data_IF_528468453241
#
_entry.id   IF_528468453241
#
_cell.length_a   1.000
_cell.length_b   1.000
_cell.length_c   1.000
_cell.angle_alpha   90.00
_cell.angle_beta   90.00
_cell.angle_gamma   90.00
#
_symmetry.space_group_name_H-M   'P 1'
#
loop_
_entity.id
_entity.type
_entity.pdbx_description
1 polymer ?
#
# COMPACT_ATOMS: atom_id res chain seq x y z
N UNK A 1 3.55 -8.03 -16.71
CA UNK A 1 2.50 -8.14 -16.10
C UNK A 1 2.07 -6.24 -15.08
N UNK A 2 2.84 -6.02 -14.35
CA UNK A 2 2.58 -5.01 -13.64
C UNK A 2 2.07 -3.95 -14.18
N UNK A 3 3.69 -3.42 -15.65
CA UNK A 3 3.11 -2.45 -16.26
C UNK A 3 1.19 -2.38 -17.62
N UNK A 4 0.79 -3.72 -17.56
CA UNK A 4 -0.76 -4.16 -17.78
C UNK A 4 -1.46 -3.75 -16.19
N UNK A 5 -1.56 -4.23 -15.32
CA UNK A 5 -1.83 -3.97 -14.74
C UNK A 5 -2.36 -1.95 -14.06
N UNK A 6 -1.03 -1.65 -14.36
CA UNK A 6 -0.81 -0.22 -14.16
C UNK A 6 -1.57 0.53 -15.29
N UNK A 7 -1.85 0.06 -16.30
CA UNK A 7 -2.00 0.48 -17.36
C UNK A 7 -3.93 0.53 -17.63
N UNK A 8 -4.52 -0.93 -17.15
CA UNK A 8 -5.36 -0.77 -16.21
C UNK A 8 -6.27 -0.25 -15.66
N UNK A 9 -5.43 0.47 -14.40
CA UNK A 9 -5.86 1.08 -13.78
C UNK A 9 -6.39 2.50 -14.14
N UNK A 10 -5.04 3.20 -15.00
CA UNK A 10 -5.31 4.31 -15.42
C UNK A 10 -6.21 4.61 -16.27
N UNK A 11 -6.51 3.58 -17.19
CA UNK A 11 -7.62 3.88 -18.12
C UNK A 11 -9.18 3.42 -17.54
N UNK A 12 -9.13 2.39 -16.57
CA UNK A 12 -10.44 2.21 -16.07
C UNK A 12 -10.95 3.81 -15.33
N UNK A 13 -10.06 4.48 -14.32
CA UNK A 13 -10.73 5.22 -13.59
C UNK A 13 -10.04 6.58 -14.38
N UNK A 14 -9.59 6.55 -15.46
CA UNK A 14 -9.31 8.22 -15.97
C UNK A 14 -7.88 8.86 -15.03
N UNK A 15 -7.20 8.42 -14.70
CA UNK A 15 -5.99 8.86 -13.73
C UNK A 15 -5.18 9.41 -14.51
N UNK A 16 -4.59 10.59 -14.13
CA UNK A 16 -3.45 11.07 -14.92
C UNK A 16 -2.18 10.92 -14.37
N UNK A 17 -1.79 10.39 -15.07
CA UNK A 17 -0.20 9.83 -14.40
C UNK A 17 0.66 10.10 -15.52
N UNK A 18 2.11 10.99 -15.00
CA UNK A 18 2.84 11.36 -15.67
C UNK A 18 3.99 10.48 -15.70
N UNK A 19 4.35 9.82 -16.77
CA UNK A 19 5.58 8.33 -16.47
C UNK A 19 6.72 9.02 -16.52
N UNK A 20 7.09 9.96 -16.47
CA UNK A 20 8.21 10.87 -15.77
C UNK A 20 8.77 11.01 -14.46
N UNK A 21 7.38 11.19 -13.85
CA UNK A 21 7.22 11.02 -12.61
C UNK A 21 7.31 9.58 -11.90
N UNK A 22 8.23 9.81 -10.53
CA UNK A 22 8.65 8.56 -9.76
C UNK A 22 7.61 7.98 -8.75
N UNK A 23 6.96 9.24 -8.24
CA UNK A 23 5.54 9.15 -7.43
C UNK A 23 4.45 9.60 -8.38
N UNK A 24 3.54 9.35 -8.88
CA UNK A 24 2.50 10.47 -9.55
C UNK A 24 1.73 10.90 -8.72
N UNK A 25 1.18 12.32 -9.14
CA UNK A 25 0.26 13.37 -7.80
C UNK A 25 -1.28 13.11 -8.15
N UNK A 26 -1.90 12.76 -6.88
CA UNK A 26 -3.24 12.87 -7.34
C UNK A 26 -4.19 11.63 -7.97
N UNK A 27 -3.16 10.73 -8.36
CA UNK A 27 -3.49 9.53 -9.13
C UNK A 27 -4.60 8.46 -8.27
N UNK A 28 -3.88 7.64 -7.52
CA UNK A 28 -4.42 7.04 -6.62
C UNK A 28 -3.83 6.54 -5.42
N UNK A 29 -4.38 5.49 -3.98
CA UNK A 29 -4.10 5.34 -2.98
C UNK A 29 -2.68 3.51 -3.42
N UNK A 30 -1.87 3.39 -2.67
CA UNK A 30 -1.90 1.91 -2.58
C UNK A 30 -1.88 1.71 -0.78
N UNK A 31 -2.41 0.52 -1.01
CA UNK A 31 -2.67 -0.23 0.27
C UNK A 31 -1.76 -1.47 0.18
N UNK A 32 -1.24 -1.52 1.40
CA UNK A 32 -0.97 -3.12 1.83
C UNK A 32 -1.41 -3.67 2.67
N UNK A 33 -2.55 -4.38 2.52
CA UNK A 33 -3.25 -4.78 3.62
C UNK A 33 -2.67 -6.52 3.90
N UNK A 34 -1.86 -6.39 5.26
CA UNK A 34 -1.10 -7.72 5.70
C UNK A 34 -1.99 -8.83 6.59
N UNK A 35 -2.70 -9.21 5.57
CA UNK A 35 -3.82 -10.09 6.73
C UNK A 35 -3.98 -11.78 6.00
N UNK A 36 -2.68 -11.61 5.26
CA UNK A 36 -2.63 -13.29 5.22
C UNK A 36 -2.68 -14.01 5.96
N UNK A 37 -2.35 -15.43 5.56
CA UNK A 37 -2.53 -16.24 6.75
C UNK A 37 -1.14 -16.51 7.89
N UNK A 38 0.09 -16.42 7.16
CA UNK A 38 1.36 -16.09 7.72
C UNK A 38 1.44 -15.07 8.72
N UNK A 39 0.60 -14.36 8.48
CA UNK A 39 0.64 -12.98 9.10
C UNK A 39 -0.11 -13.44 10.70
N UNK A 40 -1.42 -13.93 9.90
CA UNK A 40 -2.39 -14.14 10.86
C UNK A 40 -1.77 -15.42 11.74
N UNK A 41 -0.77 -16.49 11.55
CA UNK A 41 -0.62 -17.76 12.02
C UNK A 41 0.82 -17.00 13.15
N UNK A 42 1.24 -15.68 12.39
CA UNK A 42 2.60 -15.29 13.43
C UNK A 42 1.46 -14.21 14.61
N UNK A 43 0.44 -14.46 14.94
CA UNK A 43 -0.16 -13.39 16.17
C UNK A 43 -0.30 -11.93 15.71
N UNK A 44 0.62 -11.28 14.31
CA UNK A 44 0.35 -10.32 13.90
C UNK A 44 -0.66 -9.40 14.05
N UNK A 45 -1.94 -10.19 14.11
CA UNK A 45 -3.11 -8.94 13.60
C UNK A 45 -3.98 -9.26 15.18
N UNK A 46 -3.14 -10.01 16.28
CA UNK A 46 -3.47 -9.58 17.41
C UNK A 46 -3.84 -8.43 18.28
N UNK A 47 -2.42 -7.69 17.73
CA UNK A 47 -1.88 -6.40 18.16
C UNK A 47 -2.90 -5.34 17.91
N UNK A 48 -3.59 -4.62 18.84
CA UNK A 48 -4.17 -3.41 19.24
C UNK A 48 -3.42 -2.44 17.99
N UNK A 49 -4.93 -2.17 17.37
CA UNK A 49 -4.90 -1.48 15.86
C UNK A 49 -4.11 -2.51 14.52
N UNK A 50 -3.57 -3.70 14.73
CA UNK A 50 -3.02 -4.21 13.65
C UNK A 50 -4.10 -4.95 12.82
N UNK A 51 -5.18 -5.22 13.30
CA UNK A 51 -6.61 -6.15 12.81
C UNK A 51 -6.73 -5.79 11.33
N UNK A 52 -7.66 -6.51 10.72
CA UNK A 52 -7.63 -5.65 9.31
C UNK A 52 -9.10 -4.97 9.11
N UNK A 53 -9.49 -5.01 10.19
CA UNK A 53 -10.75 -3.41 10.11
C UNK A 53 -10.01 -2.21 10.50
N UNK A 54 -8.85 -2.40 11.43
CA UNK A 54 -8.24 -1.21 11.99
C UNK A 54 -7.29 -0.83 10.22
N UNK A 55 -6.43 -1.58 9.80
CA UNK A 55 -6.10 -1.32 8.72
C UNK A 55 -6.85 -0.63 7.33
N UNK A 56 -7.76 -1.26 7.24
CA UNK A 56 -9.04 -0.68 6.41
C UNK A 56 -9.37 0.71 6.64
N UNK A 57 -9.84 1.23 8.15
CA UNK A 57 -10.42 2.13 8.14
C UNK A 57 -9.47 3.26 8.12
N UNK A 58 -7.82 3.03 8.26
CA UNK A 58 -6.47 4.16 8.37
C UNK A 58 -6.52 4.24 7.03
N UNK A 59 -6.43 3.24 5.84
CA UNK A 59 -5.84 3.35 4.29
C UNK A 59 -7.32 4.01 3.58
N UNK A 60 -8.46 4.11 4.57
CA UNK A 60 -9.61 4.70 3.84
C UNK A 60 -9.65 6.36 4.01
N UNK A 61 -9.08 6.54 5.26
CA UNK A 61 -9.14 7.48 6.23
C UNK A 61 -8.08 9.07 5.18
N UNK A 62 -6.88 7.91 5.47
CA UNK A 62 -5.29 8.51 4.83
C UNK A 62 -6.06 8.83 3.19
N UNK A 63 -6.32 8.06 2.37
CA UNK A 63 -6.48 8.11 1.12
C UNK A 63 -8.02 9.20 0.73
N UNK A 64 -8.86 9.81 1.58
CA UNK A 64 -9.84 10.46 1.67
C UNK A 64 -9.75 11.95 2.07
N UNK A 65 -7.82 12.15 3.12
CA UNK A 65 -7.44 13.25 3.38
C UNK A 65 -6.54 13.69 2.44
N UNK A 66 -6.14 12.77 1.33
CA UNK A 66 -5.54 13.56 0.13
C UNK A 66 -6.07 13.58 -1.01
N UNK A 67 -7.94 13.61 -0.97
CA UNK A 67 -9.20 13.65 -1.73
C UNK A 67 -8.59 12.29 -2.71
N UNK A 68 -8.28 11.08 -2.61
CA UNK A 68 -7.93 10.32 -3.25
C UNK A 68 -9.44 9.51 -3.47
N UNK A 69 -9.61 8.76 -4.73
CA UNK A 69 -11.36 8.37 -4.61
C UNK A 69 -10.92 6.70 -5.27
N UNK A 70 -9.44 6.31 -5.53
CA UNK A 70 -9.41 4.95 -6.06
C UNK A 70 -8.17 4.58 -5.02
N UNK A 71 -8.42 3.62 -4.61
CA UNK A 71 -7.34 2.43 -3.71
C UNK A 71 -7.07 1.47 -4.26
N UNK A 72 -5.52 1.10 -4.68
CA UNK A 72 -5.10 0.07 -5.45
C UNK A 72 -4.76 -0.98 -3.90
N UNK A 73 -5.31 -1.74 -3.81
CA UNK A 73 -5.03 -2.86 -2.93
C UNK A 73 -4.17 -3.96 -2.89
N UNK A 74 -2.70 -4.57 -2.38
CA UNK A 74 -2.16 -5.72 -2.77
C UNK A 74 -2.68 -6.32 -1.02
N UNK A 75 -3.06 -7.69 -1.03
CA UNK A 75 -3.31 -8.48 -0.31
C UNK A 75 -3.17 -9.80 -0.76
N UNK A 76 -2.71 -10.93 0.95
CA UNK A 76 -2.47 -12.25 0.28
C UNK A 76 -3.95 -12.62 0.81
N UNK A 77 -5.29 -11.74 0.97
CA UNK A 77 -6.63 -12.86 1.62
C UNK A 77 -7.63 -11.97 1.32
N UNK A 78 -8.56 -12.52 -0.03
CA UNK A 78 -9.29 -11.59 -0.54
C UNK A 78 -10.51 -11.46 0.19
N UNK A 79 -10.90 -12.41 1.20
CA UNK A 79 -12.20 -12.22 1.65
C UNK A 79 -12.09 -10.51 2.51
N UNK A 80 -10.83 -10.02 2.94
CA UNK A 80 -10.35 -9.51 3.70
C UNK A 80 -10.23 -8.16 2.68
N UNK A 81 -10.13 -8.25 1.33
CA UNK A 81 -9.96 -7.32 0.26
C UNK A 81 -11.61 -7.00 -0.26
N UNK A 82 -12.62 -8.33 -0.30
CA UNK A 82 -13.75 -7.84 -0.22
C UNK A 82 -14.88 -7.04 0.92
N UNK A 83 -14.05 -7.27 2.24
CA UNK A 83 -15.04 -6.54 3.03
C UNK A 83 -14.24 -5.22 3.20
N UNK A 84 -13.06 -4.41 2.76
CA UNK A 84 -12.49 -3.41 2.46
C UNK A 84 -13.31 -2.55 1.13
N UNK A 85 -13.47 -3.47 0.10
CA UNK A 85 -14.23 -3.03 -1.16
C UNK A 85 -15.61 -2.54 -0.39
N UNK A 86 -16.33 -3.12 0.60
CA UNK A 86 -17.79 -3.18 0.58
C UNK A 86 -17.78 -1.77 1.18
N UNK A 87 -16.68 -1.59 2.31
CA UNK A 87 -16.39 -0.88 3.21
C UNK A 87 -16.19 0.62 2.54
N UNK A 88 -15.29 0.66 1.79
CA UNK A 88 -14.80 2.36 0.98
C UNK A 88 -16.26 2.70 -0.05
N UNK A 89 -16.69 1.60 -0.25
CA UNK A 89 -17.89 2.06 -1.27
C UNK A 89 -19.31 2.16 -0.57
N UNK A 90 -19.35 1.82 0.68
CA UNK A 90 -20.00 2.94 1.79
C UNK A 90 -19.68 4.29 2.32
N UNK A 91 -18.40 4.89 2.07
CA UNK A 91 -18.01 6.31 2.53
C UNK A 91 -18.62 7.51 1.61
N UNK A 92 -18.64 8.32 2.16
CA UNK A 92 -18.98 9.48 1.37
C UNK A 92 -18.13 10.35 1.47
N UNK A 93 -17.44 10.98 0.33
CA UNK A 93 -17.78 10.58 -1.36
C UNK A 93 -17.46 8.89 -1.18
N UNK A 94 -17.76 8.25 -1.80
CA UNK A 94 -17.45 6.31 -2.32
C UNK A 94 -15.86 6.57 -2.41
N UNK A 95 -15.08 5.52 -1.60
CA UNK A 95 -14.17 5.34 -2.44
C UNK A 95 -13.62 3.55 -3.31
N UNK A 96 -13.17 4.01 -4.68
CA UNK A 96 -13.09 2.48 -5.03
C UNK A 96 -11.73 1.65 -4.80
N UNK A 97 -12.13 0.85 -3.91
CA UNK A 97 -11.00 -0.22 -4.11
C UNK A 97 -10.65 -1.26 -5.30
N UNK A 98 -9.97 -1.69 -5.33
CA UNK A 98 -9.10 -2.50 -6.80
C UNK A 98 -7.52 -3.03 -6.11
N UNK A 99 -7.93 -4.55 -7.13
CA UNK A 99 -6.53 -5.66 -6.62
C UNK A 99 -6.15 -5.95 -7.93
N UNK A 100 -5.55 -6.40 -8.12
CA UNK A 100 -4.76 -6.67 -9.57
C UNK A 100 -6.23 -7.59 -10.38
N UNK A 101 -6.30 -8.60 -9.51
CA UNK A 101 -7.58 -9.16 -10.13
C UNK A 101 -8.72 -8.66 -10.77
N UNK A 102 -8.67 -7.56 -10.33
CA UNK A 102 -10.43 -6.79 -10.68
C UNK A 102 -9.88 -6.11 -11.70
N UNK A 103 -8.78 -5.72 -12.15
CA UNK A 103 -8.05 -5.12 -13.90
C UNK A 103 -7.97 -5.96 -14.20
N UNK A 104 -7.87 -7.13 -14.43
CA UNK A 104 -7.20 -8.29 -15.22
C UNK A 104 -8.16 -8.72 -15.86
N UNK A 105 -8.14 -8.85 -17.55
CA UNK A 105 -9.54 -9.81 -18.07
C UNK A 105 -8.75 -11.33 -17.36
N UNK A 106 -9.85 -12.38 -17.22
CA UNK A 106 -9.61 -13.61 -16.97
C UNK A 106 -8.46 -14.42 -17.45
N UNK A 107 -8.05 -14.43 -18.90
CA UNK A 107 -6.95 -14.76 -19.35
C UNK A 107 -5.62 -14.62 -18.71
N UNK A 108 -5.39 -13.53 -18.58
CA UNK A 108 -4.24 -12.69 -17.40
C UNK A 108 -4.17 -12.64 -16.44
N UNK A 109 -5.42 -12.64 -15.61
CA UNK A 109 -5.86 -12.98 -14.28
C UNK A 109 -5.21 -14.71 -13.80
N UNK A 110 -5.60 -15.62 -15.00
CA UNK A 110 -4.38 -17.02 -15.47
C UNK A 110 -3.53 -17.35 -15.10
N UNK A 111 -2.94 -15.97 -16.11
CA UNK A 111 -1.08 -16.10 -16.20
C UNK A 111 -0.87 -15.96 -14.75
N UNK A 112 -1.11 -14.44 -14.22
CA UNK A 112 -1.01 -14.45 -12.64
C UNK A 112 -1.13 -15.43 -11.65
N UNK A 113 -2.29 -16.27 -11.63
CA UNK A 113 -2.92 -17.32 -10.37
C UNK A 113 -1.89 -18.16 -10.56
N UNK A 114 -0.84 -18.42 -12.12
CA UNK A 114 -0.28 -19.49 -12.18
C UNK A 114 1.40 -19.12 -11.50
N UNK A 115 1.56 -18.33 -11.34
CA UNK A 115 2.35 -17.30 -10.54
C UNK A 115 3.10 -17.95 -9.31
N UNK A 116 4.25 -18.07 -8.65
CA UNK A 116 4.64 -18.25 -7.18
C UNK A 116 4.04 -17.27 -6.37
N UNK A 117 3.78 -17.24 -5.49
CA UNK A 117 3.18 -16.13 -4.50
C UNK A 117 4.64 -14.64 -4.57
N UNK A 118 5.92 -15.15 -4.70
CA UNK A 118 6.36 -13.84 -4.87
C UNK A 118 6.53 -13.42 -6.30
N UNK A 119 6.27 -13.85 -6.78
CA UNK A 119 5.96 -13.42 -8.12
C UNK A 119 4.55 -12.57 -8.25
N UNK A 120 3.75 -12.79 -7.95
CA UNK A 120 2.56 -12.14 -7.71
C UNK A 120 2.62 -10.60 -6.53
N UNK A 121 3.22 -11.25 -5.92
CA UNK A 121 3.68 -10.15 -5.27
C UNK A 121 4.80 -9.25 -6.03
N UNK A 122 5.68 -9.35 -6.80
CA UNK A 122 6.51 -8.60 -7.32
C UNK A 122 5.35 -7.84 -8.19
N UNK A 123 4.23 -7.95 -8.71
CA UNK A 123 3.54 -7.39 -9.74
C UNK A 123 3.17 -5.62 -8.45
N UNK A 124 2.80 -6.49 -7.52
CA UNK A 124 1.81 -5.41 -6.70
C UNK A 124 2.94 -4.45 -5.77
N UNK A 125 4.04 -4.88 -6.13
CA UNK A 125 5.54 -4.00 -5.53
C UNK A 125 5.80 -3.12 -6.77
N UNK A 126 5.78 -3.55 -7.66
CA UNK A 126 5.67 -2.32 -9.13
C UNK A 126 4.69 -1.24 -9.19
N UNK A 127 3.35 -2.12 -8.85
CA UNK A 127 2.48 -0.62 -8.95
C UNK A 127 2.23 -0.17 -7.72
N UNK A 128 2.47 -0.47 -6.19
CA UNK A 128 2.61 0.04 -5.07
C UNK A 128 3.20 1.14 -4.93
N UNK A 129 4.66 1.03 -5.64
CA UNK A 129 5.56 2.20 -5.68
C UNK A 129 5.23 3.41 -6.34
N UNK A 130 3.92 3.26 -7.32
CA UNK A 130 3.74 4.11 -8.00
C UNK A 130 2.46 4.83 -8.05
N UNK A 131 2.28 4.26 -6.57
CA UNK A 131 0.85 5.04 -6.22
C UNK A 131 1.26 6.98 -5.28
N UNK A 132 0.00 7.90 -5.50
CA UNK A 132 0.44 9.35 -4.99
C UNK A 132 0.59 8.43 -3.79
N UNK A 133 -0.02 8.14 -2.27
CA UNK A 133 0.00 8.45 -1.43
C UNK A 133 0.02 6.85 -1.21
N UNK A 134 1.26 6.29 0.05
CA UNK A 134 1.06 4.71 0.26
C UNK A 134 0.87 4.57 1.65
N UNK A 135 0.06 3.48 2.14
CA UNK A 135 0.07 2.80 3.69
C UNK A 135 0.00 0.97 3.39
N UNK A 136 1.04 0.98 4.67
CA UNK A 136 1.20 -0.39 5.07
C UNK A 136 1.13 -0.60 6.58
N UNK A 137 1.77 -1.85 7.25
CA UNK A 137 1.50 -1.86 8.73
C UNK A 137 3.13 -2.21 9.01
N UNK A 138 3.53 -2.00 10.52
CA UNK A 138 5.23 -1.72 10.63
C UNK A 138 5.47 -3.38 10.90
N UNK A 139 4.86 -4.43 10.86
CA UNK A 139 4.99 -5.81 11.06
C UNK A 139 5.39 -5.99 9.35
N UNK A 140 5.31 -5.42 8.47
CA UNK A 140 5.21 -6.01 7.43
C UNK A 140 6.82 -5.70 6.71
N UNK A 141 7.73 -6.07 6.36
CA UNK A 141 8.90 -5.85 5.37
C UNK A 141 8.37 -5.50 3.80
N UNK A 142 7.67 -6.46 3.80
CA UNK A 142 6.89 -5.68 2.42
C UNK A 142 6.16 -4.34 2.05
N UNK A 143 5.92 -3.65 3.45
CA UNK A 143 5.35 -2.43 3.64
C UNK A 143 6.72 -1.55 3.66
N UNK A 144 7.53 -1.73 4.02
CA UNK A 144 8.54 -0.90 4.64
C UNK A 144 9.65 -0.95 3.42
N UNK A 145 9.84 -2.10 2.51
CA UNK A 145 10.34 -1.61 1.39
C UNK A 145 9.72 -0.86 0.53
N UNK A 146 8.45 -0.99 0.29
CA UNK A 146 8.19 0.22 -1.02
C UNK A 146 8.05 1.56 -0.13
N UNK A 147 8.12 1.41 0.89
CA UNK A 147 7.99 2.97 1.75
C UNK A 147 9.18 3.68 1.72
N UNK A 148 10.44 2.67 2.02
CA UNK A 148 11.62 3.00 1.66
C UNK A 148 12.11 3.92 0.77
N UNK A 149 11.90 2.57 -0.35
CA UNK A 149 12.12 2.75 -2.03
C UNK A 149 11.82 4.25 -2.50
N UNK A 150 10.21 4.39 -1.94
CA UNK A 150 9.51 5.45 -2.13
C UNK A 150 10.01 6.79 -1.78
N UNK A 151 10.76 7.00 -0.56
CA UNK A 151 11.40 7.97 0.16
C UNK A 151 12.65 8.13 -0.55
N UNK A 152 13.50 7.13 -0.84
CA UNK A 152 14.73 7.07 -1.34
C UNK A 152 14.63 7.95 -2.57
N UNK A 153 13.85 8.04 -3.62
CA UNK A 153 13.56 8.72 -4.56
C UNK A 153 12.68 10.00 -4.62
N UNK A 154 12.53 10.08 -3.97
CA UNK A 154 12.01 11.81 -3.46
C UNK A 154 13.51 12.29 -2.66
N UNK A 155 14.16 11.58 -2.02
CA UNK A 155 15.43 12.50 -1.13
C UNK A 155 16.12 12.66 -2.50
N UNK A 156 16.72 11.90 -3.53
CA UNK A 156 16.89 12.06 -5.03
C UNK A 156 17.25 13.45 -5.59
N UNK A 157 15.76 13.99 -5.76
CA UNK A 157 14.72 14.60 -5.88
C UNK A 157 14.81 16.34 -4.86
N UNK A 158 15.38 15.53 -3.96
CA UNK A 158 15.48 16.97 -2.68
C UNK A 158 14.12 17.19 -2.35
N UNK A 159 13.32 16.33 -2.19
CA UNK A 159 11.67 16.31 -2.29
C UNK A 159 11.36 16.13 -0.74
N UNK A 160 12.17 15.28 0.09
CA UNK A 160 11.77 14.88 1.11
C UNK A 160 12.05 15.46 2.56
N UNK A 161 10.87 15.65 3.16
CA UNK A 161 10.86 16.49 4.42
C UNK A 161 12.01 15.78 6.03
N UNK A 162 13.01 16.19 5.95
CA UNK A 162 14.19 15.88 7.17
C UNK A 162 14.01 14.04 7.73
N UNK A 163 15.34 13.35 7.29
CA UNK A 163 15.40 11.49 8.05
C UNK A 163 14.49 11.75 9.22
N UNK A 164 14.19 12.52 10.25
CA UNK A 164 13.56 11.76 11.43
C UNK A 164 12.67 12.01 11.56
N UNK A 165 12.01 12.28 10.47
CA UNK A 165 10.39 13.19 10.47
C UNK A 165 8.97 11.85 11.01
N UNK A 166 9.16 11.33 11.68
CA UNK A 166 8.10 11.08 12.91
C UNK A 166 7.85 12.91 13.22
N UNK A 167 6.78 12.93 12.78
CA UNK A 167 6.25 14.10 13.77
C UNK A 167 6.16 13.55 14.74
N UNK A 168 6.50 13.51 16.23
CA UNK A 168 6.50 12.80 17.39
C UNK A 168 4.92 12.86 18.14
N UNK A 169 4.12 13.64 17.61
CA UNK A 169 2.95 13.82 17.75
C UNK A 169 2.02 12.70 17.48
N UNK A 170 2.69 11.80 16.25
CA UNK A 170 1.23 10.43 15.69
C UNK A 170 1.73 9.38 16.69
N UNK A 171 1.29 9.30 17.83
CA UNK A 171 1.79 7.94 18.69
C UNK A 171 1.80 6.42 17.95
N UNK A 172 1.01 6.64 16.69
CA UNK A 172 0.68 5.10 16.08
C UNK A 172 1.57 4.66 14.76
N UNK A 173 2.22 5.16 14.52
CA UNK A 173 3.57 5.46 13.02
C UNK A 173 4.39 5.07 13.24
N UNK A 174 4.92 4.50 12.62
CA UNK A 174 6.41 3.56 12.69
C UNK A 174 7.56 4.92 11.52
N UNK A 175 6.94 5.17 10.63
CA UNK A 175 6.78 5.71 9.55
C UNK A 175 6.07 6.81 8.67
N UNK A 176 6.57 8.11 8.15
CA UNK A 176 5.59 9.00 8.08
C UNK A 176 6.89 9.48 6.97
N UNK A 177 6.50 9.46 5.60
CA UNK A 177 7.47 10.57 4.82
C UNK A 177 6.56 11.68 4.00
N UNK A 178 5.33 11.73 4.51
CA UNK A 178 4.31 12.78 3.88
C UNK A 178 3.65 11.82 2.68
N UNK A 179 4.28 11.14 2.68
CA UNK A 179 3.36 10.05 1.25
C UNK A 179 3.18 9.05 1.05
N UNK A 180 4.14 8.24 2.48
CA UNK A 180 3.98 6.68 2.45
C UNK A 180 4.00 6.85 4.17
N UNK A 181 2.93 5.87 4.79
CA UNK A 181 2.49 5.93 6.01
C UNK A 181 2.95 4.02 6.20
N UNK A 182 3.28 4.13 7.48
CA UNK A 182 3.57 2.71 8.15
C UNK A 182 2.88 2.85 9.64
N UNK A 183 1.73 2.16 9.58
CA UNK A 183 1.16 2.49 10.83
C UNK A 183 1.34 1.38 11.61
N UNK A 184 0.99 1.63 12.94
CA UNK A 184 1.20 0.38 14.22
C UNK A 184 2.67 1.06 14.60
N UNK A 185 2.79 0.51 15.92
CA UNK A 185 4.20 0.68 16.98
C UNK A 185 4.60 -0.90 17.42
N UNK A 186 5.84 -1.09 16.58
CA UNK A 186 6.27 -2.16 17.23
C UNK A 186 7.86 -2.42 17.00
N UNK A 187 8.33 -2.33 18.20
CA UNK A 187 9.91 -1.86 18.76
C UNK A 187 10.44 -2.61 18.18
N UNK A 188 10.33 -4.02 17.92
CA UNK A 188 11.38 -5.09 17.14
C UNK A 188 11.80 -4.84 15.64
N UNK A 189 10.13 -4.71 14.76
CA UNK A 189 9.71 -4.50 13.36
C UNK A 189 10.50 -3.50 12.94
N UNK A 190 9.94 -2.29 14.12
CA UNK A 190 10.93 -0.86 13.39
C UNK A 190 12.36 -0.65 13.57
N UNK A 191 12.85 -1.48 14.61
CA UNK A 191 14.22 -1.27 14.28
C UNK A 191 15.14 -2.46 13.77
N UNK A 192 14.53 -3.12 12.96
CA UNK A 192 15.12 -4.26 12.38
C UNK A 192 14.87 -4.19 11.04
N UNK A 193 13.75 -4.18 10.54
CA UNK A 193 12.95 -3.69 9.16
C UNK A 193 14.05 -2.70 8.40
N UNK A 194 14.09 -1.88 8.69
CA UNK A 194 14.86 -0.02 7.94
C UNK A 194 16.38 -0.38 7.99
N UNK A 195 17.10 -1.72 8.81
CA UNK A 195 18.23 -1.83 8.96
C UNK A 195 18.83 -2.67 7.89
N UNK A 196 17.85 -3.69 7.96
CA UNK A 196 17.84 -5.06 6.81
C UNK A 196 17.72 -4.42 5.49
N UNK A 197 17.18 -3.65 5.08
CA UNK A 197 17.17 -2.87 3.52
C UNK A 197 18.29 -2.32 3.08
N UNK A 198 19.37 -1.93 3.86
CA UNK A 198 20.59 -1.19 3.31
C UNK A 198 21.38 -2.44 2.48
N UNK A 199 21.78 -2.21 1.89
CA UNK A 199 22.93 -3.18 1.31
C UNK A 199 24.35 -3.18 2.22
#
# INVERSE_FOLDING_TARGET
>A
MAAVVMWRLVEKFGLDIDTEDVVPKGAFYGAHLRTADDAKNAGWLDAEGMNATAQVEEYIAHAKQYGLSVIYVASGNMEDVKRFQAKAAAQSPPVVVVNKFDLLPEHEAAIVKAMSWDQQALIDWEVLKRCSVFGGIVKSSFAFNIAITRSQYLEDRNMVMDPWSVQHSETNLAFDDGISRIFGRDGFHEQRIPRGMWP
#
